data_IF_644956154309
#
_entry.id   IF_644956154309
#
_cell.length_a   1.000
_cell.length_b   1.000
_cell.length_c   1.000
_cell.angle_alpha   90.00
_cell.angle_beta   90.00
_cell.angle_gamma   90.00
#
_symmetry.space_group_name_H-M   'P 1'
#
loop_
_entity.id
_entity.type
_entity.pdbx_description
1 polymer ?
#
# COMPACT_ATOMS: atom_id res chain seq x y z
N UNK A 1 13.00 -8.43 15.98
CA UNK A 1 11.45 -8.86 15.73
C UNK A 1 10.06 -8.89 16.50
N UNK A 2 9.35 -8.38 17.08
CA UNK A 2 8.78 -9.14 18.20
C UNK A 2 7.96 -10.15 17.22
N UNK A 3 8.11 -11.46 18.18
CA UNK A 3 7.07 -12.64 17.59
C UNK A 3 5.99 -12.45 17.52
N UNK A 4 5.31 -13.46 16.65
CA UNK A 4 3.83 -13.44 16.72
C UNK A 4 3.46 -14.43 17.73
N UNK A 5 4.47 -15.36 18.24
CA UNK A 5 4.21 -15.96 19.89
C UNK A 5 3.26 -14.22 20.86
N UNK A 6 4.70 -13.90 21.07
CA UNK A 6 4.26 -12.95 22.18
C UNK A 6 3.07 -11.91 21.79
N UNK A 7 2.58 -11.90 20.43
CA UNK A 7 1.49 -11.05 20.10
C UNK A 7 0.23 -11.51 20.15
N UNK A 8 0.38 -13.29 19.90
CA UNK A 8 -0.83 -13.92 20.71
C UNK A 8 -1.07 -14.06 22.25
N UNK A 9 0.18 -13.94 23.00
CA UNK A 9 -0.12 -14.04 24.17
C UNK A 9 -0.62 -12.63 25.19
N UNK A 10 -0.47 -11.15 23.97
CA UNK A 10 -1.43 -10.30 24.37
C UNK A 10 -2.69 -9.71 23.67
N UNK A 11 -3.22 -10.69 23.09
CA UNK A 11 -4.57 -11.06 22.58
C UNK A 11 -5.25 -11.91 23.35
N UNK A 12 -4.77 -12.60 24.10
CA UNK A 12 -5.12 -13.63 25.42
C UNK A 12 -5.89 -12.60 26.41
N UNK A 13 -5.34 -11.24 26.37
CA UNK A 13 -6.14 -10.86 27.78
C UNK A 13 -6.69 -9.63 27.48
N UNK A 14 -7.30 -9.57 25.71
CA UNK A 14 -8.10 -8.83 24.88
C UNK A 14 -9.43 -8.74 25.53
N UNK A 15 -10.16 -8.06 25.62
CA UNK A 15 -11.75 -8.02 25.53
C UNK A 15 -12.28 -7.68 24.04
N UNK A 16 -12.40 -9.16 23.40
CA UNK A 16 -12.51 -9.10 21.78
C UNK A 16 -14.10 -8.63 21.69
N UNK A 17 -14.67 -8.25 22.36
CA UNK A 17 -16.27 -7.63 22.02
C UNK A 17 -15.76 -5.99 21.83
N UNK A 18 -14.80 -5.70 22.72
CA UNK A 18 -14.45 -4.25 22.67
C UNK A 18 -13.21 -3.86 22.23
N UNK A 19 -12.88 -4.14 20.78
CA UNK A 19 -11.62 -4.00 20.41
C UNK A 19 -12.01 -2.45 19.75
N UNK A 20 -10.47 -1.86 20.03
CA UNK A 20 -10.13 -0.16 19.43
C UNK A 20 -9.71 -0.41 18.13
N UNK A 21 -10.09 -0.11 16.94
CA UNK A 21 -8.97 -0.08 15.57
C UNK A 21 -8.14 1.64 16.04
N UNK A 22 -6.68 1.52 15.64
CA UNK A 22 -6.38 2.29 15.53
C UNK A 22 -5.35 2.52 14.55
N UNK A 23 -4.96 3.79 14.22
CA UNK A 23 -3.99 4.16 13.10
C UNK A 23 -3.25 5.57 13.38
N UNK A 24 -2.32 5.87 12.27
CA UNK A 24 -1.71 7.37 12.48
C UNK A 24 -2.65 8.13 11.50
N UNK A 25 -3.02 9.40 12.11
CA UNK A 25 -3.65 10.58 11.41
C UNK A 25 -3.36 10.87 9.70
N UNK A 26 -3.07 10.11 9.00
CA UNK A 26 -2.41 10.39 7.97
C UNK A 26 -3.41 9.28 6.44
N UNK A 27 -2.57 9.68 5.03
CA UNK A 27 -2.78 9.00 4.07
C UNK A 27 -4.33 8.07 3.53
N UNK A 28 -4.51 7.55 4.87
CA UNK A 28 -5.93 6.69 4.39
C UNK A 28 -6.76 6.02 5.78
N UNK A 29 -6.26 7.09 6.37
CA UNK A 29 -7.41 7.12 8.04
C UNK A 29 -8.50 7.16 8.27
N UNK A 30 -8.61 8.49 7.24
CA UNK A 30 -10.26 8.97 6.83
C UNK A 30 -11.10 7.59 6.64
N UNK A 31 -10.93 6.61 5.50
CA UNK A 31 -11.96 5.61 5.19
C UNK A 31 -11.42 4.69 6.07
N UNK A 32 -10.41 4.52 6.80
CA UNK A 32 -10.21 3.22 7.78
C UNK A 32 -11.42 3.70 8.97
N UNK A 33 -11.15 4.54 9.81
CA UNK A 33 -12.15 5.36 10.73
C UNK A 33 -13.62 4.84 10.33
N UNK A 34 -13.82 5.41 9.51
CA UNK A 34 -15.50 5.37 8.75
C UNK A 34 -15.66 3.66 8.33
N UNK A 35 -15.02 2.77 7.79
CA UNK A 35 -15.25 1.37 7.90
C UNK A 35 -15.02 0.81 9.23
N UNK A 36 -14.39 1.62 10.50
CA UNK A 36 -14.39 0.80 11.69
C UNK A 36 -15.64 1.34 12.29
N UNK A 37 -15.70 2.50 12.08
CA UNK A 37 -17.43 2.73 12.85
C UNK A 37 -17.96 2.06 12.18
N UNK A 38 -18.75 1.68 11.01
CA UNK A 38 -19.41 1.11 10.07
C UNK A 38 -19.60 -0.54 10.92
N UNK A 39 -18.71 -1.05 11.63
CA UNK A 39 -18.82 -2.70 11.93
C UNK A 39 -18.61 -2.29 13.07
N UNK A 40 -18.52 -1.06 13.98
CA UNK A 40 -18.91 -0.96 15.60
C UNK A 40 -18.48 -0.71 16.22
N UNK A 41 -16.81 -0.83 15.79
CA UNK A 41 -15.61 -0.54 16.50
C UNK A 41 -15.77 0.73 17.30
N UNK A 42 -14.71 1.00 18.85
CA UNK A 42 -14.28 2.22 18.56
C UNK A 42 -12.62 2.36 17.79
N UNK A 43 -13.03 3.92 17.72
CA UNK A 43 -11.72 4.41 16.86
C UNK A 43 -10.49 5.47 17.65
N UNK A 44 -9.47 4.99 17.70
CA UNK A 44 -8.11 6.11 18.03
C UNK A 44 -7.48 6.42 16.74
N UNK A 45 -6.95 7.71 16.91
CA UNK A 45 -6.73 8.36 15.71
C UNK A 45 -5.03 9.08 16.48
N UNK A 46 -3.86 8.72 16.05
CA UNK A 46 -2.56 8.78 16.34
C UNK A 46 -1.82 10.09 15.80
N UNK A 47 -1.41 11.01 16.51
CA UNK A 47 -0.87 12.23 15.62
C UNK A 47 -0.03 12.74 16.67
N UNK A 48 0.99 13.30 16.25
CA UNK A 48 2.31 14.22 16.60
C UNK A 48 1.67 16.05 16.45
N UNK A 49 1.75 15.63 18.19
CA UNK A 49 0.84 17.37 18.27
C UNK A 49 -0.12 17.52 18.13
N UNK A 50 -0.41 17.93 17.83
CA UNK A 50 -2.30 18.78 18.04
C UNK A 50 -3.25 17.82 17.00
N UNK A 51 -4.62 17.43 17.44
CA UNK A 51 -5.10 16.20 16.56
C UNK A 51 -5.88 17.69 14.94
N UNK A 52 -5.38 17.22 14.18
CA UNK A 52 -5.47 17.51 12.70
C UNK A 52 -7.00 17.85 12.75
N UNK A 53 -6.96 19.60 12.45
CA UNK A 53 -8.24 20.29 12.60
C UNK A 53 -9.40 19.49 11.64
N UNK A 54 -8.46 18.61 10.17
CA UNK A 54 -9.25 18.59 9.27
C UNK A 54 -10.41 17.70 9.27
N UNK A 55 -10.12 16.35 10.70
CA UNK A 55 -10.66 15.64 11.12
C UNK A 55 -12.76 15.98 11.59
N UNK A 56 -12.55 17.07 11.90
CA UNK A 56 -13.70 17.91 12.26
C UNK A 56 -14.54 18.07 10.82
N UNK A 57 -14.09 18.25 9.87
CA UNK A 57 -15.00 18.81 8.72
C UNK A 57 -15.81 17.33 8.24
N UNK A 58 -15.39 15.92 8.75
CA UNK A 58 -15.48 14.33 8.39
C UNK A 58 -15.93 13.55 9.54
N UNK A 59 -17.46 14.02 10.36
CA UNK A 59 -17.68 13.84 11.08
C UNK A 59 -17.89 12.03 11.41
N UNK A 60 -18.33 11.19 10.22
CA UNK A 60 -18.54 10.06 10.05
C UNK A 60 -17.25 8.97 10.45
N UNK A 61 -16.14 9.86 9.73
CA UNK A 61 -14.33 9.44 9.79
C UNK A 61 -13.38 10.13 11.10
N UNK A 62 -14.00 10.78 11.55
CA UNK A 62 -13.17 11.40 12.92
C UNK A 62 -13.28 10.06 14.04
N UNK A 63 -11.24 9.78 14.43
CA UNK A 63 -11.28 9.33 15.46
C UNK A 63 -12.51 9.67 16.88
N UNK A 64 -12.90 8.70 17.38
CA UNK A 64 -13.97 8.56 18.64
C UNK A 64 -12.31 9.33 20.00
N UNK A 65 -11.39 9.19 20.28
CA UNK A 65 -10.21 9.54 20.60
C UNK A 65 -9.00 9.90 20.27
N UNK A 66 -7.95 11.07 20.16
CA UNK A 66 -6.92 10.90 20.00
C UNK A 66 -5.51 10.12 20.93
N UNK A 67 -4.73 9.82 21.02
CA UNK A 67 -3.33 9.63 21.30
C UNK A 67 -2.41 10.60 20.90
N UNK A 68 -2.42 11.24 21.28
CA UNK A 68 -1.22 12.09 21.23
C UNK A 68 -0.38 12.07 21.64
N UNK A 69 1.21 11.84 20.49
CA UNK A 69 2.81 11.98 20.94
C UNK A 69 3.37 13.01 20.71
N UNK A 70 4.46 13.06 20.88
CA UNK A 70 5.88 13.99 20.97
C UNK A 70 6.16 13.91 19.46
N UNK A 71 6.72 12.57 19.06
CA UNK A 71 7.34 12.03 17.85
C UNK A 71 6.35 10.84 17.40
N UNK A 72 6.74 9.93 16.55
CA UNK A 72 5.82 8.88 15.84
C UNK A 72 6.79 8.20 16.83
N UNK A 73 7.96 8.44 17.12
CA UNK A 73 8.57 6.76 17.76
C UNK A 73 8.70 6.54 19.39
N UNK A 74 7.74 7.68 19.88
CA UNK A 74 7.10 8.14 20.76
C UNK A 74 5.79 6.65 21.19
N UNK A 75 5.45 6.24 19.73
CA UNK A 75 4.20 5.25 19.76
C UNK A 75 4.83 4.01 20.32
N UNK A 76 5.75 4.01 20.01
CA UNK A 76 6.51 2.08 21.41
C UNK A 76 6.72 2.58 22.69
N UNK A 77 6.51 3.77 23.31
CA UNK A 77 6.25 4.02 24.72
C UNK A 77 5.05 3.91 25.14
N UNK A 78 3.72 3.85 24.21
CA UNK A 78 2.43 3.46 24.49
C UNK A 78 1.61 2.81 24.09
N UNK A 79 2.77 1.28 24.16
CA UNK A 79 2.31 0.20 23.91
C UNK A 79 1.60 -0.63 24.98
N UNK A 80 1.72 -0.05 25.59
CA UNK A 80 0.92 -0.95 27.14
C UNK A 80 -0.52 -0.05 27.33
N UNK A 81 -0.37 1.30 26.86
CA UNK A 81 -1.68 1.81 27.13
C UNK A 81 -3.04 0.80 26.15
N UNK A 82 -2.22 1.15 24.50
CA UNK A 82 -2.44 0.37 23.11
C UNK A 82 -3.43 -0.22 23.84
N UNK A 83 -2.46 -1.78 24.45
CA UNK A 83 -2.78 -3.15 24.61
C UNK A 83 -4.24 -3.09 25.84
N UNK A 84 -4.33 -2.46 26.97
CA UNK A 84 -5.39 -1.90 28.09
C UNK A 84 -6.28 -1.08 27.18
N UNK A 85 -6.26 -0.87 26.27
CA UNK A 85 -7.32 -0.08 25.24
C UNK A 85 -8.07 -1.29 24.16
N UNK A 86 -7.41 -2.60 24.43
CA UNK A 86 -7.87 -3.50 23.13
C UNK A 86 -7.13 -2.72 21.76
N UNK A 87 -6.05 -2.58 21.61
CA UNK A 87 -6.23 -1.72 20.16
C UNK A 87 -5.67 -2.81 19.11
N UNK A 88 -6.03 -3.11 18.40
CA UNK A 88 -5.62 -3.68 16.64
C UNK A 88 -5.32 -2.04 15.71
N UNK A 89 -3.51 -2.26 15.54
CA UNK A 89 -3.33 -1.21 14.56
C UNK A 89 -3.50 -1.26 12.98
N UNK A 90 -3.98 -0.28 12.47
CA UNK A 90 -4.30 -0.91 11.26
C UNK A 90 -3.21 0.04 10.31
N UNK A 91 -2.21 -1.03 9.50
CA UNK A 91 -0.53 0.20 9.07
C UNK A 91 -1.26 0.69 7.61
N UNK A 92 -0.63 1.32 7.19
CA UNK A 92 -0.66 2.18 6.01
C UNK A 92 0.38 2.91 5.74
N UNK A 93 0.96 3.36 4.40
CA UNK A 93 1.82 3.64 3.72
C UNK A 93 2.62 5.03 4.97
N UNK A 94 2.39 5.74 5.54
CA UNK A 94 2.41 7.34 6.18
C UNK A 94 3.21 6.55 7.94
N UNK A 95 2.20 5.56 8.21
CA UNK A 95 2.49 4.70 9.64
C UNK A 95 4.23 4.22 9.40
N UNK A 96 4.47 3.64 8.80
CA UNK A 96 5.27 2.80 8.32
C UNK A 96 6.57 3.94 8.25
N UNK A 97 6.22 4.79 6.94
CA UNK A 97 7.57 5.84 7.06
C UNK A 97 7.59 6.72 8.18
N UNK A 98 6.79 7.35 8.97
CA UNK A 98 6.89 7.91 9.92
C UNK A 98 7.57 6.82 11.21
N UNK A 99 7.37 6.12 11.69
CA UNK A 99 7.90 5.24 12.45
C UNK A 99 9.31 4.61 12.27
N UNK A 100 9.45 4.70 11.08
CA UNK A 100 10.24 3.58 10.34
C UNK A 100 9.96 2.07 10.67
N UNK A 101 10.91 0.96 9.63
CA UNK A 101 10.45 -0.36 9.65
C UNK A 101 10.94 -1.15 10.73
N UNK A 102 12.57 -0.88 11.69
CA UNK A 102 13.06 -1.48 12.66
C UNK A 102 11.93 -1.30 13.73
N UNK A 103 11.54 -0.10 14.01
CA UNK A 103 10.31 0.11 15.04
C UNK A 103 8.99 -0.36 15.06
N UNK A 104 8.64 -0.51 13.86
CA UNK A 104 7.53 -0.74 13.44
C UNK A 104 7.32 -2.81 13.58
N UNK A 105 8.37 -2.93 13.21
CA UNK A 105 8.72 -4.88 13.36
C UNK A 105 9.05 -5.12 14.88
N UNK A 106 8.97 -3.50 15.87
CA UNK A 106 9.16 -4.56 17.07
C UNK A 106 8.56 -3.96 18.15
N UNK A 107 7.03 -3.31 17.35
CA UNK A 107 6.02 -2.92 18.34
C UNK A 107 5.23 -3.90 19.02
N UNK A 108 5.15 -3.47 20.16
CA UNK A 108 4.99 -4.64 21.33
C UNK A 108 2.81 -4.12 21.09
N UNK A 109 2.30 -4.11 20.19
CA UNK A 109 0.75 -3.97 20.04
C UNK A 109 0.09 -4.95 18.69
N UNK A 110 -0.60 -5.25 18.91
CA UNK A 110 -1.40 -6.32 18.10
C UNK A 110 -1.82 -5.35 16.54
N UNK A 111 -0.98 -5.68 15.52
CA UNK A 111 -1.19 -5.25 14.05
C UNK A 111 -2.08 -6.11 12.91
N UNK A 112 -2.94 -5.68 12.43
CA UNK A 112 -3.62 -6.17 11.77
C UNK A 112 -2.40 -6.28 10.33
N UNK A 113 -2.43 -7.62 9.56
CA UNK A 113 -1.88 -7.79 8.38
C UNK A 113 -0.39 -8.81 8.96
N UNK A 114 0.71 -9.13 8.25
CA UNK A 114 2.14 -9.58 8.49
C UNK A 114 3.10 -8.28 8.62
N UNK A 115 3.26 -8.49 9.63
CA UNK A 115 5.16 -7.49 9.73
C UNK A 115 5.93 -7.95 8.88
N UNK A 116 6.18 -9.38 8.80
CA UNK A 116 7.38 -9.82 8.13
C UNK A 116 7.20 -9.18 6.47
N UNK A 117 6.00 -8.94 5.80
CA UNK A 117 6.09 -8.67 4.53
C UNK A 117 6.65 -6.71 4.51
N UNK A 118 7.46 -6.20 5.25
CA UNK A 118 7.74 -5.05 5.69
C UNK A 118 9.35 -4.91 4.64
N UNK A 119 9.50 -6.05 5.07
CA UNK A 119 11.49 -6.71 4.62
C UNK A 119 10.72 -6.63 3.15
N UNK A 120 9.78 -7.14 2.46
CA UNK A 120 9.84 -7.37 1.92
C UNK A 120 9.48 -6.56 0.37
N UNK A 121 8.60 -5.41 0.89
CA UNK A 121 8.04 -4.29 0.12
C UNK A 121 9.02 -3.10 0.43
N UNK A 122 9.80 -2.66 1.04
CA UNK A 122 10.83 -1.94 1.32
C UNK A 122 11.96 -2.02 0.46
N UNK A 123 12.85 -3.48 0.76
CA UNK A 123 13.94 -4.15 -0.71
C UNK A 123 13.41 -3.90 -1.70
N UNK A 124 13.83 -3.60 -2.43
CA UNK A 124 13.67 -3.45 -3.98
C UNK A 124 14.40 -4.90 -4.77
N UNK A 125 15.35 -5.30 -4.14
CA UNK A 125 15.86 -6.23 -4.85
C UNK A 125 15.07 -7.20 -4.11
N UNK A 126 14.37 -7.74 -2.73
CA UNK A 126 13.52 -8.74 -2.36
C UNK A 126 11.71 -8.64 -3.18
N UNK A 127 11.50 -7.37 -3.18
CA UNK A 127 10.62 -6.97 -3.74
C UNK A 127 10.47 -7.40 -5.25
N UNK A 128 11.57 -7.76 -6.04
CA UNK A 128 11.87 -8.56 -6.86
C UNK A 128 11.91 -9.71 -7.30
N UNK A 129 12.86 -10.28 -6.25
CA UNK A 129 12.53 -11.35 -5.95
C UNK A 129 11.15 -11.84 -6.07
N UNK A 130 10.33 -11.47 -4.83
CA UNK A 130 9.29 -12.13 -4.87
C UNK A 130 7.95 -11.97 -6.36
N UNK A 131 8.05 -11.07 -7.01
CA UNK A 131 7.23 -10.90 -7.99
C UNK A 131 7.93 -11.56 -9.09
N UNK A 132 9.24 -11.51 -9.51
CA UNK A 132 9.61 -12.60 -10.21
C UNK A 132 9.47 -14.00 -10.01
N UNK A 133 9.54 -14.17 -8.50
CA UNK A 133 9.67 -15.96 -8.19
C UNK A 133 8.10 -16.27 -8.31
N UNK A 134 6.52 -15.13 -8.01
CA UNK A 134 5.37 -15.36 -8.30
C UNK A 134 5.23 -15.50 -10.10
N UNK A 135 6.29 -15.36 -11.04
CA UNK A 135 5.93 -15.55 -12.31
C UNK A 135 5.41 -13.99 -13.06
N UNK A 136 5.36 -13.13 -12.12
CA UNK A 136 4.99 -11.54 -12.69
C UNK A 136 5.51 -11.37 -13.39
N UNK A 137 5.50 -10.64 -15.05
CA UNK A 137 6.32 -9.59 -15.73
C UNK A 137 6.68 -8.11 -15.17
N UNK A 138 8.07 -7.72 -14.78
CA UNK A 138 8.37 -6.35 -14.31
C UNK A 138 9.26 -6.34 -15.51
N UNK A 139 9.22 -4.67 -15.46
CA UNK A 139 10.30 -3.95 -16.18
C UNK A 139 11.50 -4.44 -16.30
N UNK A 140 12.24 -4.58 -17.36
CA UNK A 140 13.96 -4.68 -17.42
C UNK A 140 14.82 -4.35 -16.26
N UNK A 141 15.33 -4.75 -15.93
CA UNK A 141 16.58 -4.28 -15.05
C UNK A 141 18.15 -3.88 -16.17
N UNK A 142 18.48 -2.36 -15.94
CA UNK A 142 19.56 -2.31 -16.89
C UNK A 142 20.40 -1.89 -15.95
N UNK A 143 21.86 -2.56 -15.64
CA UNK A 143 23.11 -3.08 -14.68
C UNK A 143 24.31 -2.01 -15.30
N UNK A 144 23.98 -1.47 -16.27
CA UNK A 144 25.03 -0.78 -16.93
C UNK A 144 24.14 0.35 -18.12
N UNK A 145 24.59 1.55 -17.32
CA UNK A 145 24.34 2.72 -18.08
C UNK A 145 24.10 3.10 -19.73
N UNK A 146 25.48 2.14 -19.79
CA UNK A 146 25.87 2.01 -21.24
C UNK A 146 25.31 1.36 -21.81
N UNK A 147 24.38 0.35 -21.63
CA UNK A 147 23.26 -0.81 -22.24
C UNK A 147 21.86 -0.33 -22.41
N UNK A 148 21.76 0.90 -22.15
CA UNK A 148 20.84 2.13 -22.29
C UNK A 148 20.84 2.40 -24.02
N UNK A 149 19.73 1.54 -24.76
CA UNK A 149 19.52 1.23 -25.69
C UNK A 149 17.66 1.78 -26.64
N UNK A 150 16.98 2.60 -25.40
CA UNK A 150 15.64 2.73 -25.09
C UNK A 150 15.36 4.01 -24.02
N UNK A 151 14.32 4.28 -23.93
CA UNK A 151 13.62 4.94 -22.78
C UNK A 151 13.62 4.39 -21.13
N UNK A 152 14.41 4.61 -20.37
CA UNK A 152 14.23 4.23 -19.08
C UNK A 152 13.84 4.87 -17.87
N UNK A 153 13.55 4.75 -16.76
CA UNK A 153 13.28 4.93 -15.67
C UNK A 153 14.17 5.44 -14.84
N UNK A 154 15.30 6.32 -13.86
CA UNK A 154 16.05 5.82 -13.23
C UNK A 154 14.96 6.40 -11.59
N UNK A 155 15.04 5.15 -10.94
CA UNK A 155 14.56 5.69 -9.65
C UNK A 155 15.58 5.40 -8.59
N UNK A 156 16.14 6.79 -7.82
CA UNK A 156 16.82 6.77 -6.30
C UNK A 156 16.57 6.21 -5.43
N UNK A 157 16.92 5.70 -4.19
CA UNK A 157 16.61 4.89 -3.47
C UNK A 157 16.39 6.04 -2.29
N UNK A 158 14.86 5.24 -1.73
CA UNK A 158 14.49 5.85 -0.30
C UNK A 158 13.61 7.39 -1.26
N UNK A 159 13.61 7.45 -2.16
CA UNK A 159 12.79 8.75 -2.98
C UNK A 159 10.93 8.32 -2.42
N UNK A 160 10.50 9.65 -1.77
CA UNK A 160 9.44 9.14 -1.26
C UNK A 160 8.54 10.05 -2.57
N UNK A 161 7.38 9.06 -2.87
CA UNK A 161 6.45 9.23 -3.87
C UNK A 161 6.95 10.40 -4.90
N UNK A 162 7.75 8.98 -5.73
CA UNK A 162 8.02 9.67 -6.92
C UNK A 162 9.35 10.89 -7.52
N UNK A 163 9.23 11.81 -6.57
CA UNK A 163 10.65 12.53 -6.11
C UNK A 163 11.74 12.36 -6.50
N UNK A 164 12.51 12.94 -7.51
CA UNK A 164 13.80 12.21 -7.96
C UNK A 164 13.39 11.64 -8.88
N UNK A 165 12.97 11.43 -9.16
CA UNK A 165 12.68 10.28 -10.70
C UNK A 165 12.86 10.77 -11.99
N UNK A 166 13.60 10.43 -13.04
CA UNK A 166 13.80 10.72 -14.27
C UNK A 166 13.46 9.62 -15.61
N UNK A 167 13.74 10.45 -16.57
CA UNK A 167 13.38 9.47 -17.90
C UNK A 167 14.57 9.96 -18.66
N UNK A 168 15.68 8.84 -18.85
CA UNK A 168 16.45 8.73 -19.88
C UNK A 168 16.21 8.16 -21.32
N UNK A 169 16.70 8.60 -22.39
CA UNK A 169 16.85 7.73 -23.77
C UNK A 169 18.24 7.48 -23.96
N UNK A 170 18.88 7.40 -23.73
CA UNK A 170 20.44 7.87 -23.87
C UNK A 170 21.34 7.63 -22.85
N UNK A 171 22.40 6.91 -22.86
CA UNK A 171 23.87 6.96 -21.97
C UNK A 171 24.16 8.68 -21.56
N UNK A 172 24.28 9.21 -22.68
CA UNK A 172 24.35 10.69 -22.53
C UNK A 172 23.35 11.49 -21.91
N UNK A 173 22.35 11.31 -22.18
CA UNK A 173 21.09 11.79 -21.06
C UNK A 173 21.22 11.63 -20.08
N UNK A 174 21.57 10.44 -19.77
CA UNK A 174 21.71 9.40 -18.31
C UNK A 174 22.40 10.36 -17.22
N UNK A 175 24.26 10.31 -17.44
CA UNK A 175 24.83 11.35 -17.20
C UNK A 175 24.99 12.68 -16.92
N UNK A 176 24.09 13.28 -18.03
CA UNK A 176 23.17 14.58 -17.61
C UNK A 176 22.38 14.87 -16.25
N UNK A 177 21.98 13.85 -15.99
CA UNK A 177 20.62 14.26 -15.31
C UNK A 177 21.01 13.06 -14.07
N UNK A 178 21.63 12.07 -14.12
CA UNK A 178 22.11 11.34 -12.39
C UNK A 178 23.03 11.93 -11.98
N UNK A 179 22.63 11.70 -10.33
CA UNK A 179 23.15 12.09 -9.28
C UNK A 179 23.78 11.01 -8.68
N UNK A 180 25.28 10.77 -8.86
CA UNK A 180 25.84 10.03 -8.50
C UNK A 180 26.45 9.72 -7.03
N UNK A 181 26.11 10.82 -6.55
CA UNK A 181 26.09 10.75 -4.80
C UNK A 181 24.92 9.88 -4.06
N UNK A 182 23.99 9.80 -4.83
CA UNK A 182 22.78 8.83 -4.70
C UNK A 182 22.59 7.56 -5.09
N UNK A 183 22.11 6.10 -4.49
CA UNK A 183 21.98 5.20 -5.28
C UNK A 183 20.80 4.52 -5.55
N UNK A 184 21.00 4.42 -7.10
CA UNK A 184 19.93 4.44 -7.83
C UNK A 184 19.59 2.95 -8.79
N UNK A 185 18.31 2.83 -9.27
CA UNK A 185 18.15 2.11 -10.05
C UNK A 185 17.45 2.34 -11.44
N UNK A 186 17.88 1.33 -12.46
CA UNK A 186 17.77 1.51 -13.98
C UNK A 186 16.77 0.81 -14.38
N UNK A 187 15.62 1.38 -14.77
CA UNK A 187 14.65 -0.14 -15.34
C UNK A 187 13.86 1.03 -16.43
N UNK A 188 13.85 -0.29 -17.48
CA UNK A 188 12.70 -0.31 -18.97
C UNK A 188 11.35 0.72 -18.38
N UNK A 189 11.25 1.87 -19.04
CA UNK A 189 10.12 2.38 -18.83
C UNK A 189 9.49 1.91 -20.10
N UNK A 190 7.93 0.97 -18.83
CA UNK A 190 7.08 0.69 -20.12
C UNK A 190 6.16 1.70 -20.44
N UNK A 191 6.05 2.15 -21.67
CA UNK A 191 4.88 2.84 -22.54
C UNK A 191 3.67 2.04 -22.29
N UNK A 192 2.56 2.62 -21.71
CA UNK A 192 1.30 2.42 -21.75
C UNK A 192 0.37 2.99 -20.19
N UNK A 193 -0.59 2.71 -20.47
CA UNK A 193 -1.72 3.34 -18.83
C UNK A 193 -1.50 2.83 -17.53
N UNK A 194 -0.97 3.52 -16.67
CA UNK A 194 -1.04 3.45 -15.16
C UNK A 194 -2.06 2.74 -14.34
N UNK A 195 -2.27 1.27 -14.01
CA UNK A 195 -3.39 0.85 -13.12
C UNK A 195 -2.95 0.74 -11.94
N UNK A 196 -3.62 0.98 -10.56
CA UNK A 196 -3.21 0.73 -9.12
C UNK A 196 -4.52 -0.19 -8.98
N UNK A 197 -3.82 -1.81 -9.04
CA UNK A 197 -5.05 -2.60 -9.00
C UNK A 197 -4.96 -2.67 -7.28
N UNK A 198 -6.10 -2.38 -6.54
CA UNK A 198 -6.73 -3.02 -5.27
C UNK A 198 -7.07 -4.27 -4.68
N UNK A 199 -6.39 -4.89 -4.07
CA UNK A 199 -6.91 -6.62 -3.77
C UNK A 199 -7.33 -6.51 -2.21
N UNK A 200 -7.93 -7.35 -1.82
CA UNK A 200 -8.01 -8.07 -0.59
C UNK A 200 -7.34 -9.34 -0.01
N UNK A 201 -6.79 -9.58 0.41
CA UNK A 201 -6.69 -11.42 0.59
C UNK A 201 -7.06 -11.30 1.80
N UNK A 202 -7.57 -12.65 1.99
CA UNK A 202 -8.50 -13.36 3.12
C UNK A 202 -8.09 -14.81 3.12
N UNK A 203 -7.14 -14.86 4.69
CA UNK A 203 -6.62 -16.31 5.06
C UNK A 203 -7.57 -16.61 5.74
N UNK A 204 -8.79 -16.11 6.06
CA UNK A 204 -9.58 -17.08 7.09
C UNK A 204 -11.46 -17.44 6.08
N UNK A 205 -11.43 -16.49 4.94
CA UNK A 205 -12.65 -16.86 4.06
C UNK A 205 -12.41 -17.99 2.91
N UNK A 206 -13.14 -18.97 2.53
CA UNK A 206 -12.86 -19.76 1.68
C UNK A 206 -14.14 -19.73 0.66
N UNK A 207 -14.51 -19.00 0.20
CA UNK A 207 -15.65 -18.34 -0.60
C UNK A 207 -15.49 -17.36 -1.95
N UNK A 208 -15.69 -17.34 -2.93
CA UNK A 208 -15.17 -16.24 -4.39
C UNK A 208 -14.43 -16.83 -5.41
N UNK A 209 -13.12 -15.92 -5.18
CA UNK A 209 -11.83 -16.42 -6.13
C UNK A 209 -10.95 -16.91 -4.99
N UNK A 210 -11.11 -18.53 -4.65
CA UNK A 210 -10.78 -19.17 -3.47
C UNK A 210 -8.70 -19.98 -3.90
N UNK A 211 -8.01 -19.29 -3.14
CA UNK A 211 -6.61 -19.66 -3.28
C UNK A 211 -6.24 -20.81 -2.45
N UNK A 212 -5.01 -21.66 -2.60
CA UNK A 212 -4.61 -22.65 -1.90
C UNK A 212 -4.48 -22.85 -0.30
N UNK A 213 -5.01 -20.89 0.31
CA UNK A 213 -5.51 -20.99 1.39
C UNK A 213 -5.84 -19.99 1.53
N UNK A 214 -7.70 -19.67 2.04
CA UNK A 214 -8.24 -18.42 1.69
C UNK A 214 -8.95 -17.90 0.57
N UNK A 215 -8.98 -16.98 0.30
CA UNK A 215 -10.05 -15.85 -0.92
C UNK A 215 -9.21 -14.26 -1.20
N UNK A 216 -9.18 -14.12 -2.68
CA UNK A 216 -8.94 -13.02 -3.22
C UNK A 216 -10.11 -12.14 -3.45
N UNK A 217 -10.18 -10.88 -3.27
CA UNK A 217 -11.24 -9.76 -3.65
C UNK A 217 -10.65 -8.78 -4.42
N UNK A 218 -11.01 -8.57 -5.59
CA UNK A 218 -10.45 -7.28 -6.18
C UNK A 218 -11.32 -6.41 -5.85
N UNK A 219 -11.35 -5.60 -5.05
CA UNK A 219 -11.72 -3.83 -4.85
C UNK A 219 -12.09 -3.39 -5.38
N UNK A 220 -11.37 -2.56 -5.97
CA UNK A 220 -11.15 -1.67 -6.77
C UNK A 220 -9.79 -1.03 -7.43
N UNK A 221 -9.69 -0.24 -8.41
CA UNK A 221 -8.28 0.67 -8.94
C UNK A 221 -8.61 1.63 -9.06
N UNK A 222 -7.55 2.78 -9.29
CA UNK A 222 -7.30 3.77 -9.44
C UNK A 222 -6.13 4.38 -10.44
N UNK A 223 -6.21 5.72 -10.88
CA UNK A 223 -4.14 6.16 -11.30
C UNK A 223 -4.40 7.10 -10.31
N UNK A 224 -2.56 7.11 -10.26
CA UNK A 224 -2.29 8.51 -9.32
C UNK A 224 -2.08 10.10 -10.41
N UNK A 225 -2.62 11.10 -9.88
CA UNK A 225 -2.05 12.34 -10.10
C UNK A 225 -1.46 12.79 -9.67
N UNK A 226 0.24 12.61 -10.33
CA UNK A 226 1.22 13.24 -10.08
C UNK A 226 1.16 14.51 -11.02
N UNK A 227 2.26 15.58 -9.75
CA UNK A 227 2.46 16.83 -10.17
C UNK A 227 4.06 17.19 -10.28
N UNK A 228 4.95 17.40 -11.68
CA UNK A 228 4.16 18.16 -12.41
C UNK A 228 4.22 17.34 -14.12
N UNK A 229 4.21 15.78 -13.77
CA UNK A 229 4.51 14.56 -14.61
C UNK A 229 2.87 14.80 -15.87
N UNK A 230 1.74 14.48 -15.06
CA UNK A 230 0.57 14.80 -15.59
C UNK A 230 0.38 15.81 -16.57
N UNK A 231 0.69 16.97 -16.69
CA UNK A 231 0.55 18.61 -16.73
C UNK A 231 1.80 19.01 -17.74
N UNK A 232 2.97 18.64 -17.40
CA UNK A 232 4.14 19.24 -18.03
C UNK A 232 4.35 19.33 -19.59
N UNK A 233 3.79 18.06 -20.00
CA UNK A 233 3.74 18.32 -21.36
C UNK A 233 2.71 19.12 -22.24
N UNK A 234 2.52 20.31 -21.80
CA UNK A 234 1.48 21.25 -22.16
C UNK A 234 2.44 21.99 -22.36
N UNK A 235 3.43 22.63 -22.07
CA UNK A 235 4.26 23.73 -22.00
C UNK A 235 5.74 24.02 -23.03
N UNK A 236 5.38 22.67 -23.88
CA UNK A 236 6.58 22.57 -24.46
C UNK A 236 6.88 20.72 -24.57
N UNK A 237 8.09 20.64 -25.75
CA UNK A 237 8.48 19.57 -26.13
C UNK A 237 9.28 18.90 -24.80
N UNK A 238 9.72 17.75 -24.53
CA UNK A 238 10.34 17.63 -23.34
C UNK A 238 11.47 17.99 -23.24
N UNK A 239 12.48 18.85 -24.68
CA UNK A 239 13.62 19.08 -24.59
C UNK A 239 13.58 20.70 -24.59
N UNK A 240 12.69 21.04 -24.78
CA UNK A 240 12.23 22.26 -24.37
C UNK A 240 11.99 22.99 -22.64
N UNK A 241 11.30 21.95 -22.31
CA UNK A 241 11.15 21.91 -20.85
C UNK A 241 12.62 21.37 -19.81
N UNK A 242 13.65 20.69 -20.44
CA UNK A 242 14.71 20.49 -20.05
C UNK A 242 15.77 21.69 -20.09
N UNK A 243 15.73 22.26 -21.57
CA UNK A 243 16.54 23.54 -21.55
C UNK A 243 15.98 24.83 -20.80
N UNK A 244 14.97 24.69 -20.64
CA UNK A 244 14.38 25.52 -19.19
C UNK A 244 14.59 25.32 -17.92
N UNK A 245 15.36 24.61 -17.38
CA UNK A 245 15.40 23.70 -16.30
C UNK A 245 13.99 23.05 -15.51
N UNK A 246 13.01 22.63 -15.97
CA UNK A 246 12.15 22.22 -15.66
C UNK A 246 11.95 20.35 -15.83
N UNK A 247 12.16 19.42 -14.95
CA UNK A 247 11.92 18.63 -15.53
C UNK A 247 10.63 17.90 -14.82
N UNK A 248 10.42 16.42 -15.12
CA UNK A 248 9.05 16.09 -14.35
C UNK A 248 9.30 15.87 -13.51
N UNK A 249 8.04 15.64 -12.50
CA UNK A 249 8.42 15.23 -10.91
C UNK A 249 7.14 14.14 -10.94
N UNK A 250 6.84 12.90 -10.26
CA UNK A 250 6.28 11.94 -9.85
C UNK A 250 5.40 12.45 -8.56
N UNK A 251 5.00 13.35 -8.14
CA UNK A 251 5.15 13.66 -6.40
C UNK A 251 3.54 13.79 -6.70
N UNK A 252 2.89 12.65 -6.21
CA UNK A 252 1.60 11.99 -5.92
C UNK A 252 0.81 13.22 -5.24
N UNK A 253 -0.30 13.91 -5.87
CA UNK A 253 -1.28 14.93 -5.38
C UNK A 253 -2.70 14.42 -5.10
N UNK A 254 -3.35 13.19 -5.85
CA UNK A 254 -4.13 12.96 -5.65
C UNK A 254 -4.38 11.91 -6.86
N UNK A 255 -5.57 10.52 -6.58
CA UNK A 255 -6.00 9.79 -7.40
C UNK A 255 -7.62 9.95 -8.49
N UNK A 256 -7.47 9.46 -9.99
CA UNK A 256 -8.87 9.27 -10.38
C UNK A 256 -9.07 7.46 -10.47
N UNK A 257 -10.26 7.80 -10.64
CA UNK A 257 -11.18 6.63 -10.51
C UNK A 257 -11.29 5.28 -11.91
N UNK A 258 -11.03 4.33 -12.33
CA UNK A 258 -10.93 3.64 -13.39
C UNK A 258 -11.61 2.50 -13.30
N UNK A 259 -12.06 1.60 -14.89
CA UNK A 259 -12.22 0.45 -14.47
C UNK A 259 -11.64 -0.24 -15.65
N UNK A 260 -11.13 -1.72 -15.46
CA UNK A 260 -10.48 -2.30 -16.66
C UNK A 260 -11.42 -2.76 -17.87
N UNK A 261 -10.81 -2.94 -18.76
CA UNK A 261 -11.65 -3.31 -19.74
C UNK A 261 -11.75 -4.88 -19.06
N UNK A 262 -13.20 -5.52 -18.84
CA UNK A 262 -13.19 -6.78 -18.49
C UNK A 262 -12.49 -8.05 -19.04
N UNK A 263 -12.52 -8.18 -20.15
CA UNK A 263 -11.48 -9.22 -20.75
C UNK A 263 -10.30 -9.39 -20.23
N UNK A 264 -9.81 -8.35 -19.26
CA UNK A 264 -8.11 -8.26 -18.76
C UNK A 264 -8.61 -8.84 -17.31
N UNK A 265 -10.06 -9.04 -16.97
CA UNK A 265 -10.17 -9.54 -15.37
C UNK A 265 -9.67 -10.71 -14.80
N UNK A 266 -9.52 -11.83 -16.14
CA UNK A 266 -8.67 -12.75 -16.08
C UNK A 266 -7.39 -13.30 -15.59
N UNK A 267 -6.72 -11.98 -16.28
CA UNK A 267 -4.78 -11.84 -15.94
C UNK A 267 -4.87 -10.90 -14.61
N UNK A 268 -5.85 -9.76 -14.46
CA UNK A 268 -6.02 -9.36 -13.00
C UNK A 268 -6.30 -10.20 -11.69
N UNK A 269 -6.77 -10.76 -11.93
CA UNK A 269 -7.06 -11.55 -11.06
C UNK A 269 -5.61 -12.78 -10.69
N UNK A 270 -5.20 -13.61 -12.09
CA UNK A 270 -4.20 -14.22 -11.99
C UNK A 270 -3.42 -13.46 -11.27
N UNK A 271 -2.57 -12.52 -11.56
CA UNK A 271 -1.28 -11.26 -10.77
C UNK A 271 -1.86 -11.60 -9.66
N UNK A 272 -2.73 -10.61 -9.37
CA UNK A 272 -3.15 -11.19 -7.34
C UNK A 272 -2.94 -12.47 -6.66
N UNK A 273 -2.95 -13.38 -7.63
CA UNK A 273 -3.29 -14.74 -6.84
C UNK A 273 -2.05 -15.13 -6.90
N UNK A 274 -1.02 -15.14 -8.00
CA UNK A 274 0.39 -15.60 -8.08
C UNK A 274 1.18 -15.27 -6.96
N UNK A 275 1.12 -13.37 -7.05
CA UNK A 275 1.67 -12.86 -5.83
C UNK A 275 1.41 -13.42 -4.20
N UNK A 276 -0.19 -13.24 -4.24
CA UNK A 276 -0.32 -14.36 -2.96
C UNK A 276 0.23 -15.59 -2.40
N UNK A 277 -0.23 -16.28 -3.85
CA UNK A 277 0.41 -17.70 -3.41
C UNK A 277 2.07 -17.75 -2.92
N UNK A 278 3.08 -16.79 -3.68
CA UNK A 278 4.54 -16.79 -3.65
C UNK A 278 4.61 -16.32 -2.11
N UNK A 279 3.86 -14.96 -1.69
CA UNK A 279 4.22 -14.60 -0.20
C UNK A 279 3.80 -15.80 0.73
N UNK A 280 2.92 -16.64 0.66
CA UNK A 280 2.63 -17.67 1.38
C UNK A 280 3.89 -18.77 1.90
N UNK A 281 4.84 -19.34 0.61
CA UNK A 281 6.13 -19.55 0.83
C UNK A 281 7.46 -18.90 1.47
N UNK A 282 7.36 -17.52 1.15
CA UNK A 282 8.78 -17.13 1.44
C UNK A 282 8.53 -15.85 2.63
N UNK A 283 7.38 -15.46 3.04
CA UNK A 283 7.31 -15.27 4.64
C UNK A 283 6.33 -15.40 5.57
N UNK A 284 5.28 -16.68 5.16
CA UNK A 284 4.07 -16.54 5.72
C UNK A 284 2.60 -16.37 5.26
N UNK A 285 3.14 -15.55 4.09
CA UNK A 285 1.52 -14.81 3.30
C UNK A 285 1.72 -13.45 3.46
N UNK A 286 1.38 -12.55 2.19
CA UNK A 286 0.48 -11.21 3.06
C UNK A 286 -0.60 -11.68 3.38
N UNK A 287 -0.95 -10.72 4.23
CA UNK A 287 -2.84 -10.72 4.95
C UNK A 287 -3.17 -9.11 4.32
N UNK A 288 -4.36 -9.41 4.05
CA UNK A 288 -5.76 -8.06 4.15
C UNK A 288 -5.28 -7.66 2.22
N UNK A 289 -5.37 -5.96 2.63
CA UNK A 289 -5.45 -5.55 1.75
C UNK A 289 -3.68 -4.97 1.05
N UNK A 290 -3.46 -5.00 -0.46
CA UNK A 290 -2.55 -4.57 -1.16
C UNK A 290 -2.57 -4.11 -2.48
N UNK A 291 -1.50 -3.42 -2.97
CA UNK A 291 -2.23 -2.72 -4.51
C UNK A 291 -0.78 -3.52 -5.31
N UNK A 292 -1.01 -3.93 -6.98
CA UNK A 292 -0.14 -4.01 -7.53
C UNK A 292 -0.02 -2.64 -8.46
N UNK A 293 1.21 -2.14 -8.77
CA UNK A 293 1.51 -0.62 -9.60
C UNK A 293 1.38 -1.19 -10.63
N UNK A 294 0.95 -0.87 -11.91
CA UNK A 294 0.65 -1.98 -12.86
C UNK A 294 1.00 -0.86 -14.08
N UNK A 295 1.74 -1.42 -15.07
CA UNK A 295 1.44 -0.48 -16.10
C UNK A 295 0.96 -1.82 -17.67
N UNK A 296 -0.40 -1.20 -18.36
CA UNK A 296 -0.89 -1.25 -19.18
C UNK A 296 -0.36 -1.64 -20.55
N UNK A 297 0.01 -2.11 -21.35
CA UNK A 297 0.36 -1.83 -22.99
C UNK A 297 -0.30 -2.03 -23.85
N UNK A 298 -0.20 -1.25 -25.23
CA UNK A 298 -0.95 -1.74 -26.01
C UNK A 298 -1.58 -2.88 -26.69
N UNK A 299 -0.56 -3.78 -26.30
CA UNK A 299 -0.60 -5.43 -26.89
C UNK A 299 -1.47 -6.38 -25.62
N UNK A 300 -1.70 -5.23 -24.75
CA UNK A 300 -2.53 -5.55 -23.33
C UNK A 300 -1.91 -6.26 -22.50
N UNK A 301 -0.76 -6.61 -22.44
CA UNK A 301 0.25 -6.93 -21.57
C UNK A 301 0.46 -5.77 -20.47
N UNK A 302 0.30 -6.29 -19.15
CA UNK A 302 0.40 -6.02 -17.68
C UNK A 302 1.89 -6.20 -17.15
N UNK A 303 2.70 -4.93 -16.92
CA UNK A 303 3.82 -5.30 -16.41
C UNK A 303 3.71 -4.63 -15.19
N UNK A 304 3.91 -5.50 -13.73
CA UNK A 304 3.93 -5.05 -12.45
C UNK A 304 5.06 -4.46 -12.07
N UNK A 305 5.62 -3.07 -11.46
CA UNK A 305 6.47 -2.60 -11.44
C UNK A 305 6.93 -2.25 -10.11
N UNK A 306 5.89 -2.39 -9.19
CA UNK A 306 6.11 -2.29 -7.79
C UNK A 306 4.68 -2.69 -6.88
N UNK A 307 4.67 -3.05 -5.68
CA UNK A 307 3.66 -3.80 -4.72
C UNK A 307 3.57 -3.04 -3.75
N UNK A 308 2.73 -2.87 -3.02
CA UNK A 308 2.70 -1.93 -1.85
C UNK A 308 1.28 -3.21 -1.01
N UNK A 309 2.29 -3.72 -0.05
CA UNK A 309 1.35 -4.76 0.58
C UNK A 309 0.57 -4.40 1.56
N UNK A 310 0.27 -3.32 1.76
CA UNK A 310 -0.79 -2.49 2.51
C UNK A 310 -1.89 -1.86 1.29
N UNK A 311 -2.81 -1.01 2.75
CA UNK A 311 -3.50 -0.01 2.00
C UNK A 311 -3.15 0.56 1.38
N UNK A 312 -3.34 1.10 -0.11
CA UNK A 312 -3.35 2.51 -0.56
C UNK A 312 -3.73 3.64 -0.22
N UNK A 313 -3.12 5.16 -1.19
CA UNK A 313 -4.16 5.98 -0.92
C UNK A 313 -4.95 6.14 -2.46
N UNK A 314 -4.72 5.33 -3.21
CA UNK A 314 -6.04 5.20 -4.16
C UNK A 314 -7.36 4.78 -4.02
N UNK A 315 -7.34 3.92 -2.80
CA UNK A 315 -8.39 3.15 -2.04
C UNK A 315 -9.64 4.70 -2.11
N UNK A 316 -9.09 5.57 -1.31
CA UNK A 316 -9.78 6.87 -0.92
C UNK A 316 -10.77 7.48 -1.72
N UNK A 317 -10.88 6.95 -2.61
CA UNK A 317 -11.75 7.17 -3.75
C UNK A 317 -13.38 6.49 -3.61
N UNK A 318 -12.72 5.30 -2.75
CA UNK A 318 -14.21 4.31 -3.14
C UNK A 318 -14.60 4.25 -1.48
N UNK A 319 -15.23 5.69 -0.39
CA UNK A 319 -15.58 5.37 0.69
C UNK A 319 -16.91 4.27 0.85
N UNK A 320 -18.09 4.93 -0.18
CA UNK A 320 -19.02 4.13 -0.48
C UNK A 320 -19.20 2.98 -1.03
N UNK A 321 -17.81 2.08 -1.84
CA UNK A 321 -17.88 1.10 -2.70
C UNK A 321 -17.11 1.72 -4.13
N UNK A 322 -17.11 0.56 -4.92
CA UNK A 322 -16.58 1.28 -6.24
C UNK A 322 -17.49 0.00 -7.17
N UNK A 323 -17.43 0.16 -8.68
CA UNK A 323 -17.60 -0.80 -9.10
C UNK A 323 -17.30 -2.34 -9.31
N UNK A 324 -16.27 -2.57 -8.49
CA UNK A 324 -16.20 -3.61 -8.40
C UNK A 324 -16.39 -4.47 -6.84
N UNK A 325 -16.53 -3.64 -6.10
CA UNK A 325 -16.93 -3.89 -4.29
C UNK A 325 -18.74 -3.81 -4.28
N UNK A 326 -19.05 -3.22 -5.13
CA UNK A 326 -20.42 -3.45 -5.26
C UNK A 326 -21.03 -4.50 -5.76
N UNK A 327 -20.03 -5.44 -6.58
CA UNK A 327 -20.95 -6.51 -7.16
C UNK A 327 -20.34 -7.53 -5.93
N UNK A 328 -19.56 -7.72 -4.55
CA UNK A 328 -19.34 -8.27 -3.80
C UNK A 328 -20.31 -7.93 -2.69
N UNK A 329 -20.63 -6.30 -1.90
CA UNK A 329 -21.89 -5.68 -0.74
C UNK A 329 -21.46 -4.48 -1.33
N UNK A 330 -22.74 -3.90 -1.04
CA UNK A 330 -22.94 -2.26 -0.96
C UNK A 330 -22.08 -1.83 0.34
N UNK A 331 -21.71 -0.61 -0.39
CA UNK A 331 -21.17 0.09 0.90
C UNK A 331 -19.64 -0.10 1.16
N UNK A 332 -19.03 -0.85 0.40
CA UNK A 332 -17.74 -1.79 0.89
C UNK A 332 -16.60 -0.88 0.31
N UNK A 333 -16.16 -0.07 1.17
CA UNK A 333 -14.65 0.60 0.87
C UNK A 333 -13.19 -0.42 1.72
N UNK A 334 -12.19 -0.57 0.95
CA UNK A 334 -11.08 -1.29 1.96
C UNK A 334 -10.95 -1.33 3.39
N UNK A 335 -11.28 0.19 3.94
CA UNK A 335 -10.80 0.26 5.38
C UNK A 335 -12.19 -0.44 5.75
N UNK A 336 -13.31 -0.27 4.99
CA UNK A 336 -14.58 -1.06 5.97
C UNK A 336 -14.07 -2.75 5.81
N UNK A 337 -13.97 -3.60 4.87
CA UNK A 337 -13.40 -4.62 4.49
C UNK A 337 -12.25 -4.83 5.76
N UNK A 338 -11.36 -4.37 5.86
CA UNK A 338 -10.41 -4.74 6.98
C UNK A 338 -10.96 -4.93 8.11
N UNK A 339 -12.01 -3.99 8.72
CA UNK A 339 -12.86 -3.77 10.13
C UNK A 339 -13.42 -5.27 9.89
N UNK A 340 -14.01 -5.57 9.07
CA UNK A 340 -15.15 -6.36 8.59
C UNK A 340 -14.11 -8.21 8.72
N UNK A 341 -12.69 -7.67 8.18
CA UNK A 341 -12.34 -9.14 8.54
C UNK A 341 -11.76 -9.17 9.87
N UNK A 342 -11.36 -8.27 11.25
CA UNK A 342 -11.39 -8.22 12.07
C UNK A 342 -12.47 -8.57 12.81
N UNK A 343 -13.51 -7.98 12.80
CA UNK A 343 -14.52 -8.59 13.37
C UNK A 343 -14.83 -10.00 13.21
N UNK A 344 -15.10 -10.49 11.86
CA UNK A 344 -15.43 -12.04 11.92
C UNK A 344 -13.98 -12.74 12.14
N UNK A 345 -12.78 -12.24 12.27
CA UNK A 345 -12.13 -13.03 13.36
C UNK A 345 -12.11 -13.21 14.51
N UNK A 346 -12.25 -12.19 15.26
CA UNK A 346 -12.62 -11.93 16.40
C UNK A 346 -13.69 -12.87 17.27
N UNK A 347 -15.04 -13.33 15.70
CA UNK A 347 -16.19 -13.69 16.24
C UNK A 347 -15.47 -15.30 16.10
N UNK A 348 -15.13 -15.88 15.19
CA UNK A 348 -14.81 -17.02 15.19
C UNK A 348 -13.30 -17.47 15.49
N UNK A 349 -12.73 -16.90 16.47
CA UNK A 349 -11.39 -16.77 17.09
C UNK A 349 -10.02 -17.15 16.60
N UNK A 350 -10.08 -16.27 15.33
CA UNK A 350 -9.00 -16.69 14.34
C UNK A 350 -8.35 -15.20 14.31
N UNK A 351 -8.52 -14.57 15.34
CA UNK A 351 -7.69 -13.15 15.04
C UNK A 351 -5.72 -13.68 15.03
N UNK A 352 -5.68 -14.91 15.32
CA UNK A 352 -4.23 -14.93 15.25
C UNK A 352 -3.93 -15.81 14.07
N UNK A 353 -4.62 -15.73 12.61
CA UNK A 353 -4.29 -15.92 11.54
C UNK A 353 -4.54 -14.27 10.71
N UNK A 354 -4.66 -13.32 11.18
CA UNK A 354 -4.97 -12.15 10.46
C UNK A 354 -3.85 -10.95 10.99
N UNK A 355 -3.24 -11.16 12.56
CA UNK A 355 -2.65 -10.39 13.53
C UNK A 355 -1.05 -10.97 13.77
N UNK A 356 0.00 -9.64 13.42
CA UNK A 356 0.95 -9.92 13.71
C UNK A 356 1.52 -9.03 14.83
#
# INVERSE_FOLDING_TARGET
MITKQQILEFLKNYDLKDITIATVCSHSSLQIFDGARKEGFRTLGICVGKPPKFYEAFPKAKPDEYLIVESYADIMNKAEELRKRNTIIIPHGSFVAYLGTENFAEMAVPTFGNRAVLEWESDRNKEREWLLGAGIHMPGKIDDPHDIDGPVMVKYDGARGGKGFFVAKTYEEFEELVDHTQKHTIQEFITGTRYYLHYFYSPIRNEGYTLSEGSLELLSMDRRVESNADEIFRLGSPRELIEAGIRPTYVVTGNVPLVARESLLPLIFSLGERVVEESLGLFGGMIGAFCLETVFTDELEIKVFEISARIVAGTNLYVSGSPYADLIQEDLSTGRRIAQEIKKAAQTNQLDKIIT
#
